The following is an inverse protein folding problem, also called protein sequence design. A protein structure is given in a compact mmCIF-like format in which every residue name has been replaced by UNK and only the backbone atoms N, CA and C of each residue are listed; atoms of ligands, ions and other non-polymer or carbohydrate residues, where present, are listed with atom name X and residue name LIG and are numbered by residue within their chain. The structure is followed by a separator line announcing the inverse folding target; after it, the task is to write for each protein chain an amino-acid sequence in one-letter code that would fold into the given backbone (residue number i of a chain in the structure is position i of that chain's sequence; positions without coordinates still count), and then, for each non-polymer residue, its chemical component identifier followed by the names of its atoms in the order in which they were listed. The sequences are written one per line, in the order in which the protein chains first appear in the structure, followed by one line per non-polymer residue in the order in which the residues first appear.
data_IF_349684541860
#
_entry.id   IF_349684541860
#
_cell.length_a   1.000
_cell.length_b   1.000
_cell.length_c   1.000
_cell.angle_alpha   90.00
_cell.angle_beta   90.00
_cell.angle_gamma   90.00
#
_symmetry.space_group_name_H-M   'P 1'
#
loop_
_entity.id
_entity.type
_entity.pdbx_description
1 polymer ?
#
# COMPACT_ATOMS: atom_id res chain seq x y z
N UNK A 1 -11.30 14.49 -26.86
CA UNK A 1 -10.92 13.51 -27.64
C UNK A 1 -11.25 12.22 -27.31
N UNK A 2 -11.68 11.05 -28.16
CA UNK A 2 -12.52 10.24 -28.06
C UNK A 2 -11.65 9.09 -27.00
N UNK A 3 -11.93 8.63 -26.05
CA UNK A 3 -11.22 7.65 -25.14
C UNK A 3 -10.70 6.46 -25.89
N UNK A 4 -9.58 6.24 -25.75
CA UNK A 4 -9.17 5.03 -26.97
C UNK A 4 -9.80 3.53 -26.39
N UNK A 5 -10.28 2.58 -27.31
CA UNK A 5 -11.11 1.03 -27.11
C UNK A 5 -10.17 0.56 -25.98
N UNK A 6 -8.57 0.34 -25.82
CA UNK A 6 -8.21 0.02 -24.82
C UNK A 6 -8.05 0.31 -23.35
N UNK A 7 -8.44 1.69 -23.40
CA UNK A 7 -9.03 1.92 -21.63
C UNK A 7 -10.27 1.56 -21.68
N UNK A 8 -11.39 1.69 -22.40
CA UNK A 8 -12.00 0.90 -22.23
C UNK A 8 -12.21 -0.82 -21.79
N UNK A 9 -11.27 -1.61 -22.70
CA UNK A 9 -11.27 -2.50 -22.20
C UNK A 9 -10.47 -3.17 -20.99
N UNK A 10 -9.49 -2.33 -20.78
CA UNK A 10 -8.90 -2.22 -19.34
C UNK A 10 -10.11 -1.87 -17.79
N UNK A 11 -11.19 -0.90 -18.19
CA UNK A 11 -11.80 -0.56 -17.29
C UNK A 11 -13.08 -1.84 -17.28
N UNK A 12 -13.37 -2.50 -18.53
CA UNK A 12 -14.17 -3.58 -17.92
C UNK A 12 -13.37 -4.88 -17.32
N UNK A 13 -12.19 -5.12 -17.87
CA UNK A 13 -11.37 -6.27 -17.00
C UNK A 13 -11.53 -5.74 -15.49
N UNK A 14 -10.93 -4.69 -15.47
CA UNK A 14 -10.84 -3.92 -13.43
C UNK A 14 -12.00 -4.57 -13.08
N UNK A 15 -13.42 -4.20 -13.69
CA UNK A 15 -15.04 -4.43 -12.96
C UNK A 15 -14.93 -5.77 -12.96
N UNK A 16 -15.09 -6.73 -13.65
CA UNK A 16 -15.14 -8.25 -13.94
C UNK A 16 -14.09 -8.92 -12.79
N UNK A 17 -12.64 -8.30 -12.73
CA UNK A 17 -11.84 -8.94 -11.47
C UNK A 17 -12.44 -8.32 -10.03
N UNK A 18 -13.13 -7.32 -10.06
CA UNK A 18 -13.69 -6.69 -8.88
C UNK A 18 -15.03 -7.07 -8.60
N UNK A 19 -15.82 -7.93 -9.54
CA UNK A 19 -17.15 -8.52 -9.19
C UNK A 19 -16.65 -9.78 -8.78
N UNK A 20 -15.84 -10.44 -9.11
CA UNK A 20 -15.49 -11.83 -9.00
C UNK A 20 -14.62 -11.88 -7.27
N UNK A 21 -13.95 -10.31 -7.12
CA UNK A 21 -13.74 -10.72 -5.63
C UNK A 21 -14.75 -10.65 -4.94
N UNK A 22 -15.68 -9.81 -5.12
CA UNK A 22 -17.47 -9.24 -4.54
C UNK A 22 -17.62 -11.20 -4.45
N UNK A 23 -18.03 -11.39 -5.49
CA UNK A 23 -18.58 -13.38 -5.07
C UNK A 23 -17.60 -13.98 -3.96
N UNK A 24 -16.27 -13.66 -4.03
CA UNK A 24 -15.77 -14.62 -3.17
C UNK A 24 -15.84 -14.33 -1.77
N UNK A 25 -15.78 -12.92 -1.70
CA UNK A 25 -15.67 -12.21 -0.38
C UNK A 25 -17.27 -12.54 0.20
N UNK A 26 -18.45 -12.42 -0.28
CA UNK A 26 -19.76 -12.88 -0.40
C UNK A 26 -19.79 -14.35 -0.11
N UNK A 27 -18.95 -15.07 -0.42
CA UNK A 27 -19.37 -16.75 -0.01
C UNK A 27 -18.36 -17.10 1.54
N UNK A 28 -17.53 -16.30 1.52
CA UNK A 28 -16.75 -15.95 2.88
C UNK A 28 -17.80 -15.62 4.13
N UNK A 29 -18.35 -14.24 3.64
CA UNK A 29 -19.67 -13.68 4.72
C UNK A 29 -20.43 -14.38 4.92
N UNK A 30 -21.42 -15.34 4.12
CA UNK A 30 -21.78 -16.55 4.28
C UNK A 30 -21.26 -17.74 5.12
N UNK A 31 -20.24 -18.29 4.93
CA UNK A 31 -19.83 -18.97 5.45
C UNK A 31 -19.25 -18.80 7.38
N UNK A 32 -19.09 -17.28 7.57
CA UNK A 32 -18.79 -17.04 8.80
C UNK A 32 -19.91 -16.93 8.80
N UNK A 33 -21.12 -15.91 8.73
CA UNK A 33 -22.64 -15.89 9.26
C UNK A 33 -23.12 -17.07 9.89
N UNK A 34 -22.99 -18.09 8.86
CA UNK A 34 -23.50 -20.05 9.49
C UNK A 34 -22.42 -20.20 10.90
N UNK A 35 -21.23 -19.58 10.85
CA UNK A 35 -20.15 -20.18 11.78
C UNK A 35 -20.81 -19.45 13.02
N UNK A 36 -21.04 -18.11 12.83
CA UNK A 36 -21.51 -17.14 14.41
C UNK A 36 -22.80 -17.61 14.37
N UNK A 37 -23.49 -18.02 13.41
CA UNK A 37 -24.86 -18.99 13.73
C UNK A 37 -25.19 -20.15 14.23
N UNK A 38 -24.22 -20.88 13.83
CA UNK A 38 -23.98 -22.19 14.97
C UNK A 38 -22.97 -22.18 16.42
N UNK A 39 -21.81 -21.41 16.41
CA UNK A 39 -21.66 -20.71 17.82
C UNK A 39 -22.71 -19.83 18.54
N UNK A 40 -23.68 -19.26 18.20
CA UNK A 40 -24.52 -18.56 19.02
C UNK A 40 -25.71 -19.51 19.58
N UNK A 41 -25.60 -20.63 18.64
CA UNK A 41 -26.84 -21.68 19.25
C UNK A 41 -26.57 -23.01 19.81
N UNK A 42 -25.16 -23.07 19.95
CA UNK A 42 -24.44 -23.91 20.83
C UNK A 42 -24.41 -23.16 22.35
N UNK A 43 -23.56 -21.89 22.08
CA UNK A 43 -23.09 -21.23 23.23
C UNK A 43 -23.37 -19.43 23.36
N UNK A 44 -24.46 -18.80 23.48
CA UNK A 44 -24.22 -17.39 23.40
C UNK A 44 -23.48 -16.73 24.06
N UNK A 45 -22.62 -16.68 24.78
CA UNK A 45 -22.13 -15.86 26.03
C UNK A 45 -20.76 -16.09 25.82
N UNK A 46 -20.22 -17.71 24.47
CA UNK A 46 -18.68 -17.50 24.35
C UNK A 46 -17.89 -16.46 24.05
N UNK A 47 -17.18 -15.90 24.69
CA UNK A 47 -15.79 -15.17 24.25
C UNK A 47 -15.66 -15.08 22.64
N UNK A 48 -15.48 -16.72 22.08
CA UNK A 48 -15.14 -17.16 20.97
C UNK A 48 -16.44 -16.71 19.79
N UNK A 49 -17.61 -16.76 20.37
CA UNK A 49 -18.83 -16.23 19.30
C UNK A 49 -18.46 -14.78 19.18
N UNK A 50 -18.42 -13.70 20.20
CA UNK A 50 -18.09 -12.96 20.19
C UNK A 50 -17.27 -12.12 18.91
N UNK A 51 -15.76 -12.85 19.12
CA UNK A 51 -14.39 -12.38 18.01
C UNK A 51 -15.15 -12.97 16.75
N UNK A 52 -15.53 -13.93 16.65
CA UNK A 52 -15.75 -14.21 15.31
C UNK A 52 -17.30 -13.51 15.05
N UNK A 53 -18.22 -12.84 15.17
CA UNK A 53 -19.22 -11.88 15.60
C UNK A 53 -18.60 -10.21 15.04
N UNK A 54 -16.98 -10.16 15.88
CA UNK A 54 -16.93 -9.02 15.10
C UNK A 54 -16.08 -9.14 13.84
N UNK A 55 -15.38 -10.42 13.25
CA UNK A 55 -14.67 -10.86 12.37
C UNK A 55 -15.89 -10.90 10.82
N UNK A 56 -16.73 -11.42 11.27
CA UNK A 56 -17.80 -11.42 10.21
C UNK A 56 -18.12 -9.59 10.09
N UNK A 57 -18.58 -9.24 10.63
CA UNK A 57 -19.01 -7.57 10.94
C UNK A 57 -17.91 -7.05 10.00
N UNK A 58 -16.83 -7.23 9.78
CA UNK A 58 -15.24 -6.33 9.06
C UNK A 58 -15.49 -7.02 7.75
N UNK A 59 -15.79 -8.57 7.81
CA UNK A 59 -15.75 -9.10 6.14
C UNK A 59 -17.11 -8.27 5.59
N UNK A 60 -17.85 -8.38 6.03
CA UNK A 60 -19.38 -7.87 5.74
C UNK A 60 -19.05 -6.11 5.06
N UNK A 61 -18.30 -5.72 6.06
CA UNK A 61 -18.18 -3.86 5.60
C UNK A 61 -17.46 -3.98 4.65
N UNK A 62 -16.35 -5.25 4.61
CA UNK A 62 -15.34 -5.13 3.04
C UNK A 62 -16.18 -5.08 1.83
N UNK A 63 -16.89 -6.50 2.20
CA UNK A 63 -18.03 -6.82 1.25
C UNK A 63 -18.57 -5.23 0.48
N UNK A 64 -19.19 -4.65 1.38
CA UNK A 64 -20.27 -2.99 1.29
C UNK A 64 -19.32 -2.38 0.33
N UNK A 65 -18.07 -2.13 1.11
CA UNK A 65 -16.61 -1.10 0.09
C UNK A 65 -16.47 -1.81 -1.50
N UNK A 66 -16.50 -3.12 -1.33
CA UNK A 66 -16.25 -3.48 -2.94
C UNK A 66 -17.48 -3.36 -3.62
N UNK A 67 -18.74 -3.68 -3.40
CA UNK A 67 -19.91 -3.32 -4.26
C UNK A 67 -19.90 -1.86 -4.27
N UNK A 68 -19.28 -0.72 -3.59
CA UNK A 68 -19.28 0.37 -3.47
C UNK A 68 -18.40 1.04 -4.87
N UNK A 69 -17.13 0.09 -4.64
CA UNK A 69 -16.17 0.40 -5.55
C UNK A 69 -16.55 -0.23 -7.21
N UNK A 70 -17.46 -1.36 -6.98
CA UNK A 70 -18.21 -1.21 -8.43
C UNK A 70 -19.00 -0.78 -9.02
N UNK A 71 -19.91 -0.21 -8.10
CA UNK A 71 -20.97 1.18 -8.41
C UNK A 71 -19.81 2.13 -9.22
N UNK A 72 -19.08 2.61 -8.96
CA UNK A 72 -17.86 3.61 -9.28
C UNK A 72 -17.36 3.06 -10.57
N UNK A 73 -16.81 2.28 -10.87
CA UNK A 73 -16.47 1.41 -12.12
C UNK A 73 -17.77 1.47 -13.16
N UNK A 74 -18.76 0.80 -12.61
CA UNK A 74 -19.82 1.38 -13.54
C UNK A 74 -20.15 2.68 -14.16
N UNK A 75 -20.19 3.67 -13.09
CA UNK A 75 -19.85 5.11 -13.28
C UNK A 75 -18.81 5.74 -14.29
N UNK A 76 -17.64 4.93 -14.27
CA UNK A 76 -16.74 5.39 -14.96
C UNK A 76 -17.33 5.00 -16.28
N UNK A 77 -17.49 3.99 -16.45
CA UNK A 77 -17.17 2.85 -17.73
C UNK A 77 -18.14 4.14 -18.32
N UNK A 78 -20.11 4.10 -17.73
CA UNK A 78 -21.23 5.36 -18.38
C UNK A 78 -20.61 6.55 -18.82
N UNK A 79 -19.98 6.74 -17.95
CA UNK A 79 -18.60 8.62 -18.16
C UNK A 79 -18.13 7.93 -20.03
N UNK A 80 -17.43 6.88 -19.95
CA UNK A 80 -16.24 6.65 -20.73
C UNK A 80 -17.03 6.67 -22.14
N UNK A 81 -18.08 5.74 -22.09
CA UNK A 81 -18.78 5.38 -23.04
C UNK A 81 -19.71 6.91 -23.81
N UNK A 82 -19.56 7.84 -22.96
CA UNK A 82 -20.47 8.92 -23.65
C UNK A 82 -19.92 9.94 -23.92
N UNK A 83 -18.70 9.78 -23.44
CA UNK A 83 -16.88 10.48 -24.21
C UNK A 83 -16.70 9.89 -25.42
N UNK A 84 -17.03 8.60 -25.75
CA UNK A 84 -16.67 8.07 -26.70
C UNK A 84 -17.73 7.55 -28.29
N UNK A 85 -18.68 7.80 -27.12
CA UNK A 85 -20.31 7.82 -28.19
C UNK A 85 -20.44 9.98 -28.35
N UNK A 86 -19.95 10.44 -27.75
CA UNK A 86 -19.95 12.39 -27.56
C UNK A 86 -19.28 12.30 -29.12
N UNK A 87 -18.26 11.81 -30.01
CA UNK A 87 -18.32 11.34 -31.20
C UNK A 87 -18.73 11.47 -32.21
N UNK A 88 -19.74 12.41 -33.20
CA UNK A 88 -20.27 12.57 -33.98
C UNK A 88 -22.07 12.85 -34.05
N UNK A 89 -22.90 12.99 -32.78
CA UNK A 89 -23.87 12.99 -32.36
C UNK A 89 -24.94 14.24 -32.37
N UNK A 90 -24.67 14.78 -31.47
CA UNK A 90 -25.09 15.77 -30.67
C UNK A 90 -24.62 17.45 -30.23
N UNK A 91 -23.15 17.37 -31.04
CA UNK A 91 -22.79 18.77 -30.81
C UNK A 91 -23.72 19.94 -32.08
N UNK A 92 -24.87 20.37 -31.83
CA UNK A 92 -24.88 21.77 -33.00
C UNK A 92 -24.02 22.79 -32.28
N UNK A 93 -23.33 23.24 -33.06
CA UNK A 93 -22.56 24.63 -33.04
C UNK A 93 -21.88 24.77 -31.85
N UNK A 94 -20.63 24.43 -31.94
CA UNK A 94 -19.60 24.79 -31.45
C UNK A 94 -19.06 25.78 -32.28
N UNK A 95 -19.01 26.60 -32.43
CA UNK A 95 -18.41 27.66 -33.27
C UNK A 95 -16.99 27.28 -33.88
N UNK A 96 -16.35 27.02 -34.72
CA UNK A 96 -14.99 27.03 -35.22
C UNK A 96 -14.80 28.97 -35.00
N UNK A 97 -14.09 28.92 -34.43
CA UNK A 97 -13.12 30.32 -34.50
C UNK A 97 -12.20 29.78 -35.57
N UNK A 98 -12.56 30.67 -36.57
CA UNK A 98 -11.69 30.57 -37.58
C UNK A 98 -9.96 30.71 -37.32
N UNK A 99 -8.80 30.17 -37.30
CA UNK A 99 -7.64 30.23 -37.35
C UNK A 99 -6.91 31.06 -38.18
N UNK A 100 -6.56 32.51 -37.94
CA UNK A 100 -5.92 33.21 -39.50
C UNK A 100 -5.12 31.98 -40.57
N UNK A 101 -4.92 31.81 -41.74
CA UNK A 101 -4.31 31.27 -42.35
C UNK A 101 -3.03 31.70 -42.44
N UNK A 102 -1.82 30.81 -42.20
CA UNK A 102 -0.83 31.27 -43.23
C UNK A 102 -0.74 30.33 -44.31
N UNK A 103 0.41 31.50 -45.03
CA UNK A 103 0.31 31.40 -46.73
C UNK A 103 0.96 30.15 -46.93
N UNK A 104 0.92 29.65 -48.32
CA UNK A 104 1.48 28.85 -48.57
C UNK A 104 2.97 28.72 -49.25
N UNK A 105 3.30 27.68 -48.86
CA UNK A 105 4.99 27.05 -49.59
C UNK A 105 5.65 25.10 -48.60
N UNK A 106 4.89 24.61 -49.57
CA UNK A 106 5.79 23.75 -50.22
C UNK A 106 7.02 22.55 -49.09
N UNK A 107 7.34 21.24 -50.08
CA UNK A 107 7.19 20.33 -49.01
C UNK A 107 8.73 19.62 -48.40
N UNK A 108 8.16 18.31 -47.88
CA UNK A 108 9.24 17.20 -47.76
C UNK A 108 10.67 17.43 -46.69
N UNK A 109 10.48 16.92 -45.32
CA UNK A 109 11.20 15.90 -45.09
C UNK A 109 11.08 15.07 -44.11
N UNK A 110 11.52 13.72 -44.04
CA UNK A 110 10.91 12.83 -43.52
C UNK A 110 11.57 12.30 -42.17
N UNK A 111 11.05 12.77 -40.75
CA UNK A 111 11.97 12.05 -39.83
C UNK A 111 11.22 11.60 -38.99
N UNK A 112 10.91 10.01 -39.25
CA UNK A 112 10.27 9.04 -38.28
C UNK A 112 11.35 8.89 -37.44
N UNK A 113 11.38 8.77 -36.65
CA UNK A 113 12.29 8.85 -35.20
C UNK A 113 11.26 7.15 -34.66
N UNK A 114 11.89 6.38 -34.92
CA UNK A 114 11.54 5.20 -34.18
C UNK A 114 11.81 5.13 -33.09
N UNK A 115 10.19 4.80 -31.97
CA UNK A 115 10.12 4.93 -30.80
C UNK A 115 10.90 3.46 -30.29
N UNK A 116 11.85 3.62 -29.93
CA UNK A 116 12.72 2.18 -29.07
C UNK A 116 11.40 1.24 -28.41
N UNK A 117 10.75 0.72 -28.45
CA UNK A 117 10.28 -0.74 -28.04
C UNK A 117 11.09 -1.14 -26.97
N UNK A 118 10.70 -0.76 -25.53
CA UNK A 118 11.03 -1.57 -24.84
C UNK A 118 10.52 -2.95 -24.41
N UNK A 119 10.34 -3.76 -25.14
CA UNK A 119 10.01 -4.91 -25.13
C UNK A 119 10.89 -5.94 -23.43
N UNK A 120 10.17 -5.78 -22.34
CA UNK A 120 10.14 -7.10 -21.28
C UNK A 120 10.72 -8.31 -21.80
N UNK A 121 11.87 -8.99 -21.20
CA UNK A 121 11.96 -10.34 -21.39
C UNK A 121 13.09 -11.04 -19.97
N UNK A 122 12.28 -11.50 -19.29
CA UNK A 122 12.97 -12.78 -19.08
C UNK A 122 13.67 -12.66 -17.83
N UNK A 123 12.78 -13.15 -16.72
CA UNK A 123 13.74 -13.26 -14.78
C UNK A 123 14.46 -14.64 -14.67
N UNK A 124 15.64 -14.63 -14.88
CA UNK A 124 15.99 -16.43 -15.13
C UNK A 124 15.96 -16.68 -13.31
N UNK A 125 15.39 -17.39 -13.03
CA UNK A 125 15.15 -18.20 -11.44
C UNK A 125 16.39 -18.76 -10.74
N UNK A 126 17.45 -17.64 -10.24
CA UNK A 126 17.84 -18.64 -9.12
C UNK A 126 17.91 -19.10 -8.78
N UNK A 127 18.51 -20.86 -8.45
CA UNK A 127 18.24 -21.90 -7.56
C UNK A 127 19.03 -21.53 -6.14
N UNK A 128 18.67 -22.35 -5.30
CA UNK A 128 19.42 -22.30 -3.86
C UNK A 128 19.99 -22.46 -3.37
N UNK A 129 21.39 -21.62 -3.04
CA UNK A 129 23.12 -22.40 -2.90
C UNK A 129 23.18 -22.82 -1.12
N UNK A 130 23.01 -23.82 -1.04
CA UNK A 130 23.40 -24.65 0.60
C UNK A 130 24.12 -23.28 1.02
N UNK A 131 24.21 -23.51 2.30
CA UNK A 131 25.15 -23.20 3.60
C UNK A 131 26.63 -23.23 3.47
N UNK A 132 27.28 -22.23 3.08
CA UNK A 132 29.00 -22.75 3.81
C UNK A 132 30.00 -21.98 5.06
N UNK A 133 30.37 -22.37 5.95
CA UNK A 133 30.56 -21.94 7.03
C UNK A 133 32.00 -20.64 6.70
N UNK A 134 32.25 -19.63 7.70
CA UNK A 134 33.63 -19.34 7.84
C UNK A 134 34.47 -18.90 6.82
N UNK A 135 34.69 -16.98 7.08
CA UNK A 135 36.01 -16.79 7.26
C UNK A 135 35.87 -15.63 7.30
N UNK A 136 36.45 -15.16 8.92
CA UNK A 136 37.13 -13.90 9.15
C UNK A 136 38.14 -13.25 8.17
N UNK A 137 38.30 -11.83 8.02
CA UNK A 137 39.32 -11.14 8.28
C UNK A 137 38.89 -9.75 9.25
N UNK A 138 40.25 -9.15 9.95
CA UNK A 138 40.62 -8.29 10.61
C UNK A 138 40.58 -7.16 9.64
N UNK A 139 39.82 -6.45 10.56
CA UNK A 139 40.12 -4.63 9.96
C UNK A 139 39.84 -3.58 10.81
N UNK A 140 40.08 -3.43 12.38
CA UNK A 140 39.89 -2.21 12.21
C UNK A 140 40.49 -1.13 11.92
N UNK A 141 40.23 0.37 12.29
CA UNK A 141 40.43 0.90 13.16
C UNK A 141 39.68 1.84 14.05
N UNK A 142 39.17 1.50 15.10
CA UNK A 142 39.31 3.33 16.23
C UNK A 142 37.67 4.04 15.87
N UNK A 143 36.87 4.02 16.89
CA UNK A 143 36.77 3.32 18.41
C UNK A 143 35.32 4.34 18.69
N UNK A 144 34.16 4.00 19.22
CA UNK A 144 33.49 4.18 20.39
C UNK A 144 32.83 3.46 20.81
N UNK A 145 32.67 3.59 22.24
CA UNK A 145 32.21 2.69 22.81
C UNK A 145 30.99 1.48 22.64
N UNK A 146 31.11 0.36 22.49
CA UNK A 146 30.45 -0.65 22.47
C UNK A 146 28.39 -0.78 22.46
N UNK A 147 28.25 -0.19 21.76
CA UNK A 147 26.54 -0.26 22.21
C UNK A 147 26.47 -1.59 21.69
N UNK A 148 25.73 -2.44 22.40
CA UNK A 148 24.99 -3.54 22.89
C UNK A 148 23.17 -3.47 21.70
N UNK A 149 23.34 -2.40 20.92
CA UNK A 149 22.58 -1.78 19.68
C UNK A 149 22.63 -1.94 18.56
N UNK A 150 22.01 -3.09 17.93
CA UNK A 150 22.08 -3.23 16.18
C UNK A 150 22.08 -1.67 15.57
N UNK A 151 22.81 -1.61 14.42
CA UNK A 151 23.19 -0.17 13.67
C UNK A 151 21.70 0.42 13.58
N UNK A 152 20.64 -0.51 13.16
CA UNK A 152 19.17 0.37 12.56
C UNK A 152 18.72 1.01 14.36
N UNK A 153 18.75 -0.04 15.34
CA UNK A 153 18.05 0.15 16.30
C UNK A 153 18.90 1.98 16.85
N UNK A 154 20.15 2.25 16.42
CA UNK A 154 20.89 3.17 17.20
C UNK A 154 20.91 4.42 16.31
N UNK A 155 20.49 3.87 15.11
CA UNK A 155 19.28 5.36 14.24
C UNK A 155 18.65 5.72 15.06
N UNK A 156 17.68 4.61 15.37
CA UNK A 156 16.19 5.43 15.66
C UNK A 156 16.38 5.67 17.24
N UNK A 157 17.31 4.97 18.00
CA UNK A 157 17.42 5.67 19.53
C UNK A 157 18.13 7.03 19.19
N UNK A 158 19.12 7.30 18.43
CA UNK A 158 19.77 8.79 17.84
C UNK A 158 18.32 9.52 17.56
N UNK A 159 17.53 9.55 16.78
CA UNK A 159 16.43 9.95 16.87
C UNK A 159 15.23 10.05 17.33
N UNK A 160 15.09 9.55 18.31
CA UNK A 160 14.12 9.28 19.46
C UNK A 160 14.96 10.20 20.94
N UNK A 161 15.36 10.48 20.52
CA UNK A 161 16.13 11.66 21.78
C UNK A 161 15.92 12.92 21.18
N UNK A 162 16.03 13.14 20.11
CA UNK A 162 15.69 14.20 20.14
C UNK A 162 13.83 14.74 20.15
N UNK A 163 13.47 13.85 19.76
CA UNK A 163 11.93 13.69 19.31
C UNK A 163 11.23 13.18 21.01
N UNK A 164 11.94 12.86 21.47
CA UNK A 164 10.79 12.01 22.83
C UNK A 164 11.68 12.96 24.34
N UNK A 165 11.06 13.23 25.40
CA UNK A 165 11.38 13.95 26.36
C UNK A 165 11.50 12.65 27.90
N UNK A 166 12.06 13.14 28.40
CA UNK A 166 12.63 11.65 29.58
C UNK A 166 11.48 12.02 30.84
N UNK A 167 10.90 13.27 30.66
CA UNK A 167 10.11 13.28 31.57
C UNK A 167 8.44 13.32 31.58
N UNK A 168 8.35 13.27 30.35
CA UNK A 168 6.60 13.58 29.61
C UNK A 168 6.73 12.25 28.50
N UNK A 169 5.61 10.93 28.39
CA UNK A 169 4.93 10.07 27.95
C UNK A 169 4.69 11.41 26.63
N UNK A 170 5.33 10.80 25.11
CA UNK A 170 4.82 11.63 24.11
C UNK A 170 4.12 10.60 22.93
N UNK A 171 2.99 10.71 22.56
CA UNK A 171 2.39 9.70 21.80
C UNK A 171 2.85 10.24 20.53
N UNK A 172 3.54 9.29 19.74
CA UNK A 172 4.25 8.66 18.99
C UNK A 172 4.05 7.69 17.56
N UNK A 173 3.35 8.62 16.18
CA UNK A 173 3.17 7.38 15.52
C UNK A 173 4.65 6.69 14.94
N UNK A 174 4.90 5.37 15.09
CA UNK A 174 6.31 4.15 15.49
C UNK A 174 7.01 4.70 14.16
N UNK A 175 5.63 4.00 13.01
CA UNK A 175 5.93 3.75 11.40
C UNK A 175 6.50 5.62 11.26
N UNK A 176 5.88 6.64 11.58
CA UNK A 176 6.68 7.92 11.18
C UNK A 176 8.04 8.07 11.66
N UNK A 177 8.13 7.74 12.54
CA UNK A 177 9.51 7.70 13.20
C UNK A 177 11.20 7.08 12.63
N UNK A 178 9.98 5.53 12.76
CA UNK A 178 10.92 4.93 11.44
C UNK A 178 11.42 5.36 10.46
N UNK A 179 10.74 5.44 9.69
CA UNK A 179 10.91 6.92 8.47
C UNK A 179 11.54 7.52 8.64
N UNK A 180 11.30 8.35 9.74
CA UNK A 180 12.09 9.95 9.88
C UNK A 180 13.72 9.64 10.05
N UNK A 181 13.81 8.31 10.98
CA UNK A 181 15.04 7.99 10.96
C UNK A 181 15.94 6.89 9.77
N UNK A 182 14.95 6.92 8.64
CA UNK A 182 15.69 6.09 7.66
C UNK A 182 15.87 4.57 8.15
N UNK A 183 14.62 4.33 8.55
CA UNK A 183 14.61 2.64 9.01
C UNK A 183 13.73 2.18 7.82
N UNK A 184 14.02 0.58 6.89
CA UNK A 184 12.76 0.36 6.71
C UNK A 184 12.06 -0.07 7.61
N UNK A 185 10.30 -0.24 6.86
CA UNK A 185 9.11 -0.48 7.27
C UNK A 185 9.14 -1.70 8.57
N UNK A 186 9.69 -2.89 7.82
CA UNK A 186 9.50 -4.21 8.43
C UNK A 186 11.20 -4.13 9.93
N UNK A 187 11.68 -3.67 10.21
CA UNK A 187 13.17 -3.10 10.74
C UNK A 187 12.70 -2.14 11.86
N UNK A 188 11.30 -1.15 11.57
CA UNK A 188 11.10 -0.31 12.89
C UNK A 188 10.27 -1.00 13.68
N UNK A 189 9.77 -2.00 13.69
CA UNK A 189 9.10 -2.43 15.02
C UNK A 189 10.30 -3.77 15.87
N UNK A 190 10.87 -4.00 14.76
CA UNK A 190 11.99 -4.91 15.62
C UNK A 190 13.06 -4.01 15.99
N UNK A 191 13.31 -3.11 16.20
CA UNK A 191 14.12 -1.92 17.03
C UNK A 191 13.52 -0.97 18.20
N UNK A 192 12.06 -0.97 17.42
CA UNK A 192 11.46 -0.91 19.18
C UNK A 192 11.23 -1.64 20.19
N UNK A 193 10.98 -3.03 19.49
CA UNK A 193 11.30 -4.02 20.77
C UNK A 193 12.32 -4.37 21.36
N UNK A 194 13.24 -4.15 20.52
CA UNK A 194 14.39 -4.06 20.91
C UNK A 194 14.94 -3.46 22.02
N UNK A 195 14.07 -1.73 21.99
CA UNK A 195 14.80 -0.36 22.62
C UNK A 195 13.94 -0.72 24.11
N UNK A 196 12.88 -1.66 23.81
CA UNK A 196 11.75 -1.75 25.23
C UNK A 196 12.41 -2.93 26.09
N UNK A 197 12.39 -4.30 24.72
CA UNK A 197 13.56 -5.20 26.09
C UNK A 197 14.42 -4.91 26.82
N UNK A 198 15.57 -3.77 25.93
CA UNK A 198 16.90 -3.56 26.51
C UNK A 198 16.49 -2.40 27.75
N UNK A 199 15.78 -1.81 27.82
CA UNK A 199 14.91 -0.80 29.00
C UNK A 199 15.30 0.70 28.76
N UNK A 200 15.68 0.93 27.49
CA UNK A 200 15.76 2.12 26.76
C UNK A 200 14.93 2.86 26.34
N UNK A 201 13.25 2.57 26.67
CA UNK A 201 11.84 3.16 25.91
C UNK A 201 10.60 2.62 27.39
N UNK A 202 10.30 3.04 27.75
CA UNK A 202 8.79 2.74 28.19
C UNK A 202 7.83 3.41 27.64
N UNK A 203 6.67 2.10 27.85
CA UNK A 203 5.56 2.18 27.07
C UNK A 203 4.31 2.33 27.91
N UNK A 204 3.32 3.17 27.85
CA UNK A 204 2.31 3.57 29.24
C UNK A 204 1.08 2.91 28.13
N UNK A 205 0.08 2.31 28.56
CA UNK A 205 -1.40 2.12 28.41
C UNK A 205 -2.41 2.56 26.96
N UNK A 206 -1.91 3.67 27.16
CA UNK A 206 -1.89 4.66 25.74
C UNK A 206 -1.35 4.36 24.24
N UNK A 207 -0.22 3.84 24.59
CA UNK A 207 1.33 3.59 23.44
C UNK A 207 2.07 4.91 23.49
N UNK A 208 1.81 5.52 24.34
CA UNK A 208 2.89 6.81 24.82
C UNK A 208 4.12 6.33 24.61
N UNK A 209 4.80 6.79 23.96
CA UNK A 209 6.66 6.45 24.64
C UNK A 209 7.40 7.79 25.77
N UNK A 210 8.00 7.02 26.51
CA UNK A 210 9.18 7.97 27.17
C UNK A 210 10.65 7.11 27.00
N UNK A 211 11.59 8.04 27.05
CA UNK A 211 12.93 8.08 27.06
C UNK A 211 13.18 7.31 28.76
N UNK A 212 13.89 6.23 28.77
CA UNK A 212 14.78 6.04 30.22
C UNK A 212 15.72 6.29 30.09
N UNK A 213 15.80 7.01 31.31
CA UNK A 213 17.50 7.44 31.03
C UNK A 213 18.00 6.36 32.10
N UNK A 214 19.06 5.61 31.55
CA UNK A 214 19.58 4.53 32.53
C UNK A 214 20.92 5.31 33.01
N UNK A 215 20.79 5.40 34.51
CA UNK A 215 21.70 5.98 35.50
C UNK A 215 23.40 4.92 35.38
#
# INVERSE_FOLDING_TARGET
MPIPKTSLSAIQSAGAAVHQADASLKAVVQAYADQVRLAMSSNPFDLQADSLFEEWKTVARLSQTLEQIEAELRKVHQAAQQLGEGGLGNNKSRARLAAPTPREALPVLASTTVIETIEATDVVAKKPKKAKAVKKPAGTPKGTPKSTLSPNTQKLWDHLKTVLNAKKFSEIKRTQVGVSAGLPTGSVAASFNKLLENSYLEENTSGGLKLISKK
#
